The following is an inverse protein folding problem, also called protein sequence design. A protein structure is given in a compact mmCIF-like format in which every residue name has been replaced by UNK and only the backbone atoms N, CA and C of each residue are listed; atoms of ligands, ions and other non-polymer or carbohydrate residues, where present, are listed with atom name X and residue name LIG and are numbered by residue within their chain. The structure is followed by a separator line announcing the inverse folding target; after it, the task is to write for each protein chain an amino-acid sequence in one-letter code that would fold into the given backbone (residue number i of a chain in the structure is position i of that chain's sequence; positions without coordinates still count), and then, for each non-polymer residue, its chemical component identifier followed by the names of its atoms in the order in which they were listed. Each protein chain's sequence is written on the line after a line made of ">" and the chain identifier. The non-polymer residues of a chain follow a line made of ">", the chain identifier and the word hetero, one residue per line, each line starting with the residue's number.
data_IF_529637767196
#
_entry.id   IF_529637767196
#
_cell.length_a   1.000
_cell.length_b   1.000
_cell.length_c   1.000
_cell.angle_alpha   90.00
_cell.angle_beta   90.00
_cell.angle_gamma   90.00
#
_symmetry.space_group_name_H-M   'P 1'
#
loop_
_entity.id
_entity.type
_entity.pdbx_description
1 polymer ?
#
# COMPACT_ATOMS: atom_id res chain seq x y z
N UNK A 1 -1.78 15.06 8.93
CA UNK A 1 -1.49 14.81 10.39
C UNK A 1 -0.17 13.18 10.57
N UNK A 2 0.68 13.81 11.35
CA UNK A 2 1.42 12.48 11.21
C UNK A 2 2.64 12.64 12.76
N UNK A 3 2.22 11.42 13.28
CA UNK A 3 3.21 11.19 14.35
C UNK A 3 4.19 10.32 14.39
N UNK A 4 5.74 11.23 15.36
CA UNK A 4 6.58 10.47 15.22
C UNK A 4 7.05 10.23 16.85
N UNK A 5 7.91 9.17 17.06
CA UNK A 5 8.30 8.88 18.14
C UNK A 5 9.81 8.48 17.75
N UNK A 6 11.09 8.65 18.65
CA UNK A 6 11.84 8.83 19.13
C UNK A 6 12.86 7.10 18.92
N UNK A 7 13.91 6.87 18.91
CA UNK A 7 14.16 4.82 18.46
C UNK A 7 14.14 4.38 19.69
N UNK A 8 13.98 4.94 21.43
CA UNK A 8 13.37 3.95 21.93
C UNK A 8 12.54 3.24 21.93
N UNK A 9 12.52 2.02 22.45
CA UNK A 9 11.39 0.96 22.36
C UNK A 9 10.38 1.15 23.39
N UNK A 10 9.36 1.42 22.96
CA UNK A 10 8.06 1.71 23.76
C UNK A 10 7.96 -0.32 24.25
N UNK A 11 8.34 0.14 25.10
CA UNK A 11 7.88 -1.33 26.24
C UNK A 11 6.99 -1.13 27.00
N UNK A 12 5.78 -1.65 26.72
CA UNK A 12 4.35 -1.64 27.64
C UNK A 12 4.35 -2.78 27.58
N UNK A 13 5.08 -3.72 28.87
CA UNK A 13 4.45 -4.68 29.59
C UNK A 13 3.93 -6.36 28.59
N UNK A 14 4.27 -6.78 27.77
CA UNK A 14 3.81 -7.93 26.67
C UNK A 14 2.33 -7.82 26.29
N UNK A 15 2.51 -6.20 25.84
CA UNK A 15 1.04 -5.70 24.77
C UNK A 15 2.29 -5.63 23.20
N UNK A 16 1.55 -6.29 22.12
CA UNK A 16 2.03 -6.04 21.29
C UNK A 16 1.96 -4.96 20.50
N UNK A 17 2.35 -3.46 21.88
CA UNK A 17 2.28 -2.05 21.00
C UNK A 17 3.57 -1.60 20.99
N UNK A 18 3.71 -1.13 19.97
CA UNK A 18 4.95 -0.32 19.62
C UNK A 18 5.17 1.04 18.95
N UNK A 19 6.22 1.02 19.04
CA UNK A 19 6.47 3.09 18.62
C UNK A 19 5.24 3.30 17.53
N UNK A 20 5.17 2.04 16.45
CA UNK A 20 4.33 2.16 14.93
C UNK A 20 2.51 2.79 15.81
N UNK A 21 2.08 1.61 16.58
CA UNK A 21 0.71 1.90 17.40
C UNK A 21 0.96 3.55 18.10
N UNK A 22 1.68 3.76 18.86
CA UNK A 22 2.12 5.15 19.88
C UNK A 22 1.99 6.24 18.43
N UNK A 23 2.96 6.39 17.98
CA UNK A 23 2.90 7.59 16.76
C UNK A 23 1.35 7.47 16.23
N UNK A 24 1.05 6.62 15.75
CA UNK A 24 -0.30 6.48 15.17
C UNK A 24 -1.56 7.33 16.25
N UNK A 25 -1.82 6.64 17.34
CA UNK A 25 -2.39 7.21 18.47
C UNK A 25 -2.42 8.09 18.78
N UNK A 26 -1.10 9.29 18.87
CA UNK A 26 -0.13 10.49 19.08
C UNK A 26 -0.93 11.07 17.67
N UNK A 27 -0.99 10.75 16.94
CA UNK A 27 -1.95 11.77 15.68
C UNK A 27 -3.17 11.43 15.78
N UNK A 28 -4.01 10.58 15.76
CA UNK A 28 -5.32 10.55 16.12
C UNK A 28 -5.61 11.17 17.42
N UNK A 29 -4.85 11.30 18.14
CA UNK A 29 -5.35 12.72 20.03
C UNK A 29 -5.41 13.47 19.31
N UNK A 30 -4.25 14.09 18.65
CA UNK A 30 -3.97 15.74 18.20
C UNK A 30 -5.07 15.81 17.17
N UNK A 31 -5.12 14.97 16.45
CA UNK A 31 -6.80 15.10 15.05
C UNK A 31 -8.00 15.12 16.10
N UNK A 32 -8.11 14.33 17.52
CA UNK A 32 -9.19 14.77 18.11
C UNK A 32 -9.70 16.36 18.70
N UNK A 33 -8.36 16.35 18.96
CA UNK A 33 -8.27 17.95 20.38
C UNK A 33 -8.60 19.23 19.01
N UNK A 34 -7.94 18.83 17.77
CA UNK A 34 -8.44 19.83 16.39
C UNK A 34 -10.25 19.70 16.28
N UNK A 35 -10.75 19.02 15.99
CA UNK A 35 -11.76 18.69 15.75
C UNK A 35 -12.99 19.34 17.07
N UNK A 36 -12.27 18.78 18.14
CA UNK A 36 -13.09 19.88 19.17
C UNK A 36 -12.90 21.01 19.35
N UNK A 37 -11.75 21.45 18.56
CA UNK A 37 -10.88 23.33 18.26
C UNK A 37 -12.17 23.73 17.42
N UNK A 38 -12.88 23.04 16.44
CA UNK A 38 -13.76 23.42 15.14
C UNK A 38 -13.02 23.50 14.43
N UNK A 39 -12.34 22.22 14.20
CA UNK A 39 -11.64 21.90 12.57
C UNK A 39 -12.79 21.30 12.14
N UNK A 40 -13.67 20.94 11.07
CA UNK A 40 -14.17 20.15 10.24
C UNK A 40 -13.82 18.84 10.01
N UNK A 41 -13.99 17.76 10.17
CA UNK A 41 -13.55 16.31 9.97
C UNK A 41 -13.30 16.30 8.86
N UNK A 42 -13.76 16.46 7.81
CA UNK A 42 -13.93 16.49 6.04
C UNK A 42 -12.70 17.63 5.72
N UNK A 43 -11.84 18.26 6.78
CA UNK A 43 -10.57 19.16 6.03
C UNK A 43 -9.52 18.18 6.69
N UNK A 44 -9.19 17.27 7.18
CA UNK A 44 -8.56 16.09 7.49
C UNK A 44 -7.78 14.86 6.42
N UNK A 45 -7.01 15.11 5.73
CA UNK A 45 -7.11 13.95 4.44
C UNK A 45 -6.37 12.94 5.00
N UNK A 46 -5.25 12.65 5.87
CA UNK A 46 -4.52 11.75 6.31
C UNK A 46 -4.53 12.07 7.33
N UNK A 47 -4.22 11.06 8.37
CA UNK A 47 -3.47 10.22 9.88
C UNK A 47 -1.96 9.46 9.68
N UNK A 48 -1.33 9.50 9.80
CA UNK A 48 -0.37 8.49 9.70
C UNK A 48 1.00 8.85 11.14
N UNK A 49 0.78 7.13 11.21
CA UNK A 49 2.18 7.04 12.44
C UNK A 49 3.45 6.61 11.69
N UNK A 50 4.48 7.22 12.17
CA UNK A 50 5.82 6.71 11.04
C UNK A 50 7.01 6.31 12.33
N UNK A 51 6.76 6.01 13.34
CA UNK A 51 7.32 5.24 14.35
C UNK A 51 8.38 6.24 14.70
N UNK A 52 9.80 5.69 14.21
CA UNK A 52 10.85 6.26 14.32
C UNK A 52 11.83 6.31 13.01
N UNK A 53 11.08 6.45 11.80
CA UNK A 53 11.82 6.57 10.53
C UNK A 53 12.06 7.77 10.15
N UNK A 54 11.54 8.48 10.70
CA UNK A 54 11.57 9.97 10.38
C UNK A 54 12.29 11.17 11.62
N UNK A 55 13.43 10.71 11.40
CA UNK A 55 14.25 11.86 13.27
C UNK A 55 14.99 13.37 12.62
N UNK A 56 14.08 13.98 13.05
CA UNK A 56 14.91 15.72 12.70
C UNK A 56 16.40 15.63 12.87
N UNK A 57 16.40 15.00 14.21
CA UNK A 57 17.78 14.73 14.53
C UNK A 57 18.23 13.49 14.65
N UNK A 58 19.04 13.18 13.58
CA UNK A 58 19.23 11.69 13.42
C UNK A 58 20.88 11.61 14.10
N UNK A 59 21.43 12.61 14.42
CA UNK A 59 22.81 12.41 15.68
C UNK A 59 22.30 12.26 16.70
N UNK A 60 21.26 12.34 17.53
CA UNK A 60 20.94 11.85 18.60
C UNK A 60 19.42 11.59 18.92
N UNK A 61 19.48 9.95 18.41
CA UNK A 61 18.02 9.51 17.99
C UNK A 61 17.38 9.41 19.32
N UNK A 62 17.36 9.71 20.28
CA UNK A 62 16.73 9.63 21.86
C UNK A 62 16.31 11.18 22.48
N UNK A 63 16.96 12.15 21.18
CA UNK A 63 16.15 13.59 21.22
C UNK A 63 14.58 13.70 21.60
N UNK A 64 14.18 14.56 22.34
CA UNK A 64 13.19 14.90 22.90
C UNK A 64 12.46 15.30 21.72
N UNK A 65 13.04 15.98 20.24
CA UNK A 65 12.43 16.95 19.36
C UNK A 65 11.94 15.61 17.97
N UNK A 66 12.72 14.26 18.46
CA UNK A 66 11.61 13.51 18.13
C UNK A 66 10.67 13.01 17.90
N UNK A 67 10.04 13.02 19.02
CA UNK A 67 8.84 12.77 19.66
C UNK A 67 7.85 13.75 19.41
N UNK A 68 7.24 14.49 18.18
CA UNK A 68 6.75 15.16 17.49
C UNK A 68 5.30 14.81 17.27
N UNK A 69 4.49 15.23 16.99
CA UNK A 69 2.82 15.51 15.60
C UNK A 69 3.53 16.85 14.84
N UNK A 70 3.30 16.08 13.19
CA UNK A 70 3.41 17.33 12.35
C UNK A 70 1.94 17.34 11.85
N UNK A 71 1.52 18.13 11.66
CA UNK A 71 0.66 18.88 10.88
C UNK A 71 0.67 19.66 9.31
N UNK A 72 0.88 19.14 8.65
CA UNK A 72 0.84 19.31 7.18
C UNK A 72 -0.24 20.42 6.82
N UNK A 73 -0.45 21.60 6.15
CA UNK A 73 -1.28 22.50 5.47
C UNK A 73 -1.10 21.73 3.98
N UNK A 74 -2.36 21.70 3.35
CA UNK A 74 -1.83 21.89 1.93
C UNK A 74 -2.45 22.69 1.48
N UNK A 75 -1.86 23.57 0.19
CA UNK A 75 -2.71 24.39 -0.56
C UNK A 75 -3.27 23.87 -1.79
N UNK A 76 -4.51 24.31 -2.26
CA UNK A 76 -5.61 23.23 -2.83
C UNK A 76 -5.24 23.57 -4.47
N UNK A 77 -4.13 24.68 -4.58
CA UNK A 77 -4.09 25.20 -5.71
C UNK A 77 -3.16 24.33 -6.15
N UNK A 78 -2.23 23.61 -5.66
CA UNK A 78 -0.71 22.70 -5.89
C UNK A 78 -1.32 21.90 -6.62
N UNK A 79 -2.76 20.89 -5.88
CA UNK A 79 -2.78 19.35 -6.14
C UNK A 79 -3.08 18.92 -7.63
N UNK A 80 -3.62 20.14 -8.29
CA UNK A 80 -3.39 20.29 -9.95
C UNK A 80 -2.31 20.38 -10.72
N UNK A 81 -1.65 21.15 -9.98
CA UNK A 81 -0.15 21.41 -10.38
C UNK A 81 0.49 20.45 -10.82
N UNK A 82 0.71 19.98 -9.72
CA UNK A 82 1.85 18.93 -9.40
C UNK A 82 1.53 17.51 -9.61
N UNK A 83 0.19 17.64 -9.61
CA UNK A 83 -0.22 16.24 -10.64
C UNK A 83 -0.32 16.29 -12.11
N UNK A 84 -0.40 17.64 -12.85
CA UNK A 84 0.61 17.46 -14.34
C UNK A 84 1.81 17.57 -14.61
N UNK A 85 2.61 18.07 -13.37
CA UNK A 85 3.99 18.35 -13.05
C UNK A 85 4.45 17.35 -13.89
N UNK A 86 3.95 16.08 -12.70
CA UNK A 86 4.60 14.23 -13.24
C UNK A 86 4.45 14.07 -14.54
N UNK A 87 2.94 14.00 -14.88
CA UNK A 87 2.59 13.57 -16.30
C UNK A 87 3.27 14.62 -17.11
N UNK A 88 3.66 15.27 -17.28
CA UNK A 88 4.73 16.71 -18.09
C UNK A 88 5.68 16.27 -18.59
N UNK A 89 6.40 15.89 -17.09
CA UNK A 89 7.88 15.64 -17.03
C UNK A 89 8.32 13.74 -17.35
N UNK A 90 7.26 13.20 -17.15
CA UNK A 90 6.82 12.11 -17.93
C UNK A 90 7.36 11.50 -18.85
N UNK A 91 6.01 12.63 -19.76
CA UNK A 91 6.07 12.36 -20.83
C UNK A 91 7.03 13.52 -22.07
N UNK A 92 7.82 14.26 -21.48
CA UNK A 92 8.73 14.84 -21.91
C UNK A 92 10.28 13.84 -21.88
N UNK A 93 9.84 13.36 -20.62
CA UNK A 93 11.39 12.23 -20.90
C UNK A 93 11.24 11.37 -21.60
N UNK A 94 9.97 10.46 -22.04
CA UNK A 94 9.62 10.05 -22.89
C UNK A 94 9.83 10.41 -24.15
N UNK A 95 9.78 11.49 -24.61
CA UNK A 95 10.40 11.90 -25.95
C UNK A 95 11.27 12.44 -26.44
N UNK A 96 12.63 12.55 -24.86
CA UNK A 96 13.87 12.85 -25.51
C UNK A 96 14.01 11.51 -25.16
N UNK A 97 13.59 10.23 -24.88
CA UNK A 97 14.57 8.75 -24.84
C UNK A 97 14.53 8.36 -26.35
N UNK A 98 12.54 8.69 -26.94
CA UNK A 98 12.59 8.59 -28.38
C UNK A 98 12.90 9.00 -29.41
N UNK A 99 13.67 10.38 -29.15
CA UNK A 99 14.11 11.28 -30.05
C UNK A 99 16.05 10.91 -29.94
N UNK A 100 16.53 10.26 -29.30
CA UNK A 100 17.95 9.54 -28.82
C UNK A 100 17.61 8.19 -29.63
N UNK A 101 16.82 7.50 -29.74
CA UNK A 101 16.70 5.98 -30.25
C UNK A 101 16.30 5.91 -31.88
N UNK A 102 17.23 6.87 -32.77
CA UNK A 102 17.12 6.81 -34.28
C UNK A 102 18.59 6.99 -34.42
N UNK A 103 19.14 5.87 -34.22
CA UNK A 103 20.32 5.34 -35.27
C UNK A 103 20.86 4.07 -35.41
N UNK A 104 19.80 3.10 -35.64
CA UNK A 104 20.16 1.50 -36.18
C UNK A 104 20.76 1.31 -37.22
N UNK A 105 21.97 1.91 -37.64
CA UNK A 105 22.94 1.30 -38.63
C UNK A 105 22.37 0.08 -39.04
N UNK A 106 21.99 -0.78 -39.98
CA UNK A 106 21.81 -2.28 -40.37
C UNK A 106 23.33 -2.73 -40.77
N UNK A 107 23.74 -3.30 -39.50
CA UNK A 107 24.71 -4.03 -39.53
C UNK A 107 24.46 -5.50 -40.29
N UNK A 108 25.18 -6.04 -41.26
CA UNK A 108 25.33 -7.43 -42.09
C UNK A 108 25.16 -8.24 -40.80
N UNK A 109 23.93 -9.01 -40.44
CA UNK A 109 24.09 -10.12 -39.84
C UNK A 109 24.46 -11.45 -40.26
N UNK A 110 26.22 -11.76 -40.00
CA UNK A 110 26.33 -12.89 -40.43
C UNK A 110 25.85 -14.14 -39.60
N UNK A 111 25.56 -15.22 -39.85
CA UNK A 111 24.71 -16.50 -39.42
C UNK A 111 25.31 -16.85 -38.34
N UNK A 112 25.35 -17.41 -37.05
CA UNK A 112 26.10 -17.90 -36.02
C UNK A 112 26.23 -19.56 -36.65
N UNK A 113 27.41 -19.69 -36.26
CA UNK A 113 28.33 -21.51 -36.98
C UNK A 113 27.68 -22.27 -36.28
N UNK A 114 27.09 -23.56 -36.76
CA UNK A 114 26.18 -24.62 -36.42
C UNK A 114 27.28 -25.01 -35.46
N UNK A 115 27.32 -24.91 -34.36
CA UNK A 115 28.06 -25.97 -33.39
C UNK A 115 26.57 -27.06 -33.28
N UNK A 116 26.97 -27.93 -33.74
CA UNK A 116 26.44 -29.69 -33.34
C UNK A 116 27.15 -30.14 -32.45
N UNK A 117 25.64 -30.17 -31.11
CA UNK A 117 25.92 -30.47 -29.69
C UNK A 117 24.72 -31.47 -29.69
N UNK A 118 24.59 -32.81 -29.62
CA UNK A 118 23.40 -33.47 -29.18
C UNK A 118 23.03 -33.15 -27.72
N UNK A 119 22.02 -32.85 -27.79
CA UNK A 119 21.02 -32.60 -26.58
C UNK A 119 20.03 -33.46 -26.86
N UNK A 120 20.33 -34.68 -26.01
CA UNK A 120 19.31 -35.61 -25.77
C UNK A 120 17.66 -34.83 -25.01
N UNK A 121 16.45 -35.05 -25.89
CA UNK A 121 15.58 -35.22 -25.54
C UNK A 121 15.07 -36.56 -24.95
N UNK A 122 14.64 -35.69 -23.20
CA UNK A 122 14.03 -36.76 -22.76
C UNK A 122 12.59 -36.04 -22.11
N UNK A 123 11.78 -36.06 -22.68
CA UNK A 123 10.47 -36.23 -22.52
C UNK A 123 9.94 -36.40 -21.18
N UNK A 124 9.46 -35.23 -20.68
CA UNK A 124 8.73 -35.74 -18.91
C UNK A 124 7.01 -36.08 -19.80
N UNK A 125 7.00 -37.53 -19.92
CA UNK A 125 5.81 -38.27 -19.89
C UNK A 125 4.53 -37.41 -18.85
N UNK A 126 3.41 -37.12 -19.81
CA UNK A 126 2.17 -36.53 -19.24
C UNK A 126 1.79 -37.90 -18.48
N UNK A 127 1.48 -37.17 -16.51
CA UNK A 127 0.37 -38.45 -16.04
C UNK A 127 0.58 -37.93 -14.43
N UNK A 128 0.19 -37.19 -14.08
CA UNK A 128 -0.09 -36.54 -12.91
C UNK A 128 -1.83 -36.69 -12.36
N UNK A 129 -2.16 -37.30 -12.27
CA UNK A 129 -3.89 -37.08 -11.61
C UNK A 129 -4.03 -36.33 -10.34
N UNK A 130 -5.12 -35.59 -10.57
CA UNK A 130 -5.39 -34.54 -9.38
C UNK A 130 -5.76 -35.35 -8.40
N UNK A 131 -5.25 -34.79 -6.64
CA UNK A 131 -5.96 -35.37 -5.63
C UNK A 131 -7.04 -35.67 -5.60
N UNK A 132 -7.44 -36.89 -4.62
CA UNK A 132 -8.91 -37.06 -4.29
C UNK A 132 -9.77 -36.03 -3.67
N UNK A 133 -9.50 -34.84 -3.32
CA UNK A 133 -10.20 -34.19 -2.45
C UNK A 133 -11.01 -33.01 -3.49
N UNK A 134 -10.89 -33.44 -4.44
CA UNK A 134 -11.66 -32.28 -5.54
C UNK A 134 -13.04 -32.61 -6.01
N UNK A 135 -13.42 -33.80 -5.41
CA UNK A 135 -14.46 -34.19 -5.93
C UNK A 135 -15.53 -34.11 -5.24
N UNK A 136 -15.91 -32.90 -4.25
CA UNK A 136 -17.21 -32.89 -3.77
C UNK A 136 -17.64 -31.17 -3.59
N UNK A 137 -18.28 -30.68 -4.64
CA UNK A 137 -19.04 -29.88 -5.11
C UNK A 137 -19.79 -29.58 -5.91
N UNK A 138 -21.08 -30.08 -6.88
CA UNK A 138 -21.90 -29.65 -7.94
C UNK A 138 -22.98 -30.82 -7.77
N UNK A 139 -23.58 -31.02 -7.18
CA UNK A 139 -25.24 -31.32 -7.34
C UNK A 139 -25.75 -31.48 -6.25
N UNK A 140 -26.97 -30.73 -5.72
CA UNK A 140 -28.00 -30.62 -5.60
C UNK A 140 -28.80 -29.43 -5.77
N UNK A 141 -29.38 -29.34 -6.88
CA UNK A 141 -30.85 -28.03 -7.63
C UNK A 141 -31.57 -28.65 -7.08
N UNK A 142 -32.77 -27.87 -6.89
CA UNK A 142 -34.36 -28.23 -6.40
C UNK A 142 -34.64 -28.79 -5.11
N UNK A 143 -35.48 -27.60 -4.52
CA UNK A 143 -36.93 -27.59 -3.41
C UNK A 143 -37.13 -27.28 -2.49
N UNK A 144 -38.03 -26.31 -2.28
CA UNK A 144 -38.35 -26.31 -0.55
C UNK A 144 -37.44 -24.58 -0.75
N UNK A 145 -38.04 -23.22 -0.29
CA UNK A 145 -39.51 -23.02 -0.21
C UNK A 145 -39.37 -21.70 0.77
N UNK A 146 -40.81 -20.99 0.34
CA UNK A 146 -40.59 -19.82 0.95
C UNK A 146 -40.48 -19.10 2.64
N UNK A 147 -40.74 -18.15 2.66
CA UNK A 147 -40.53 -17.74 4.02
C UNK A 147 -39.37 -16.28 4.51
N UNK A 148 -39.28 -14.85 4.21
CA UNK A 148 -39.90 -14.04 4.44
C UNK A 148 -39.76 -13.94 6.36
N UNK A 149 -38.92 -13.52 6.59
CA UNK A 149 -38.76 -12.50 7.89
C UNK A 149 -37.67 -11.27 8.09
N UNK A 150 -38.20 -9.75 7.96
CA UNK A 150 -38.76 -9.14 8.84
C UNK A 150 -37.88 -9.16 10.03
N UNK A 151 -37.18 -8.41 10.38
CA UNK A 151 -36.46 -8.18 11.55
C UNK A 151 -37.20 -6.62 12.00
N UNK A 152 -37.94 -6.66 12.44
CA UNK A 152 -38.42 -5.50 13.47
C UNK A 152 -38.77 -5.59 15.03
N UNK A 153 -38.81 -5.09 15.73
CA UNK A 153 -39.42 -4.76 16.86
C UNK A 153 -38.83 -5.34 17.85
N UNK A 154 -37.81 -4.87 18.70
CA UNK A 154 -38.56 -4.09 19.97
C UNK A 154 -37.44 -3.43 21.08
N UNK A 155 -38.77 -2.08 20.62
CA UNK A 155 -38.37 -0.82 22.13
C UNK A 155 -39.19 -1.36 23.45
N UNK A 156 -38.80 -1.26 24.10
CA UNK A 156 -39.16 -1.13 25.54
C UNK A 156 -38.70 0.05 26.28
N UNK A 157 -39.53 0.78 25.88
CA UNK A 157 -39.61 1.87 27.28
C UNK A 157 -40.06 1.94 28.83
N UNK A 158 -39.59 2.56 29.45
CA UNK A 158 -39.82 2.31 30.77
C UNK A 158 -38.55 3.78 31.96
#
# INVERSE_FOLDING_TARGET
>A
MEGHTDVQQYDRHGRNYSNWELSADRANSARRVMEIGGLRERQIVRVVGLADHDLPVPQDPLDAQNRRVSIIVRHLKDDTTAARGTARDGLARLRKLSAQAVEVRPGRLRPPSSCATSCGHRSPTAGRRPPRWWRRRRRRTTRWGALRAVYAFHRHDA
#
